data_IF_152644672881
#
_entry.id   IF_152644672881
#
_cell.length_a   1.000
_cell.length_b   1.000
_cell.length_c   1.000
_cell.angle_alpha   90.00
_cell.angle_beta   90.00
_cell.angle_gamma   90.00
#
_symmetry.space_group_name_H-M   'P 1'
#
loop_
_entity.id
_entity.type
_entity.pdbx_description
1 polymer ?
#
# COMPACT_ATOMS: atom_id res chain seq x y z
N UNK A 1 6.70 15.05 -20.74
CA UNK A 1 6.66 13.70 -20.46
C UNK A 1 7.82 13.02 -19.29
N UNK A 2 8.64 13.40 -19.04
CA UNK A 2 9.29 12.93 -17.96
C UNK A 2 8.59 13.37 -16.94
N UNK A 3 8.12 15.05 -16.54
CA UNK A 3 8.25 15.41 -15.09
C UNK A 3 6.30 14.65 -14.98
N UNK A 4 5.83 14.30 -15.53
CA UNK A 4 4.24 13.95 -14.78
C UNK A 4 4.84 12.29 -14.21
N UNK A 5 5.53 11.67 -15.06
CA UNK A 5 5.66 10.09 -14.87
C UNK A 5 6.34 10.55 -13.24
N UNK A 6 7.72 11.50 -12.98
CA UNK A 6 8.50 11.97 -11.96
C UNK A 6 7.28 12.47 -11.07
N UNK A 7 6.19 12.83 -10.64
CA UNK A 7 5.43 13.41 -10.27
C UNK A 7 4.24 12.10 -9.60
N UNK A 8 3.90 11.34 -10.78
CA UNK A 8 2.82 9.86 -10.33
C UNK A 8 3.95 9.35 -9.22
N UNK A 9 5.43 9.42 -9.66
CA UNK A 9 6.17 7.70 -8.66
C UNK A 9 6.36 8.73 -7.63
N UNK A 10 6.54 10.39 -7.13
CA UNK A 10 6.43 10.75 -5.74
C UNK A 10 5.08 10.60 -4.87
N UNK A 11 4.55 10.70 -5.67
CA UNK A 11 2.86 10.28 -5.34
C UNK A 11 2.91 8.83 -4.56
N UNK A 12 3.12 7.89 -5.45
CA UNK A 12 3.31 6.56 -5.12
C UNK A 12 3.81 6.41 -3.91
N UNK A 13 4.89 6.76 -4.00
CA UNK A 13 6.16 6.53 -3.02
C UNK A 13 6.09 7.45 -1.68
N UNK A 14 5.10 8.36 -2.28
CA UNK A 14 4.65 9.58 -0.86
C UNK A 14 5.69 10.09 -0.37
N UNK A 15 6.44 10.42 -1.19
CA UNK A 15 7.94 11.57 -1.01
C UNK A 15 7.48 12.99 -0.61
N UNK A 16 6.10 13.38 -0.28
CA UNK A 16 5.98 14.52 0.01
C UNK A 16 5.25 14.86 1.24
N UNK A 17 5.69 13.75 1.53
CA UNK A 17 5.02 13.58 3.54
C UNK A 17 6.31 14.00 4.57
N UNK A 18 5.82 14.12 5.72
CA UNK A 18 6.84 14.34 6.69
C UNK A 18 6.99 12.63 7.59
N UNK A 19 7.74 12.13 7.10
CA UNK A 19 7.94 10.67 7.73
C UNK A 19 8.33 10.50 9.18
N UNK A 20 8.80 11.87 9.54
CA UNK A 20 8.90 11.49 11.62
C UNK A 20 7.82 12.00 11.77
N UNK A 21 6.35 11.78 11.26
CA UNK A 21 5.12 11.95 12.33
C UNK A 21 4.31 10.37 11.65
N UNK A 22 3.64 9.81 12.16
CA UNK A 22 2.47 9.27 12.12
C UNK A 22 1.34 9.48 11.14
N UNK A 23 1.72 9.22 10.25
CA UNK A 23 0.79 9.50 8.74
C UNK A 23 -0.18 8.78 8.61
N UNK A 24 -1.09 8.27 8.31
CA UNK A 24 -2.14 7.23 7.78
C UNK A 24 -2.05 7.42 6.30
N UNK A 25 -1.71 5.79 5.86
CA UNK A 25 -1.48 5.47 4.48
C UNK A 25 -2.47 5.18 4.26
N UNK A 26 -2.68 4.64 2.69
CA UNK A 26 -4.15 3.72 1.84
C UNK A 26 -3.13 2.46 2.04
N UNK A 27 -1.42 2.17 1.91
CA UNK A 27 -0.96 0.89 2.10
C UNK A 27 0.24 1.08 2.80
N UNK A 28 0.10 -0.55 3.40
CA UNK A 28 2.32 -0.57 3.82
C UNK A 28 2.43 -1.20 3.26
N UNK A 29 3.85 -1.54 3.48
CA UNK A 29 4.95 -2.15 2.68
C UNK A 29 4.44 -3.71 4.04
N UNK A 30 4.50 -5.10 2.86
CA UNK A 30 4.76 -6.37 3.50
C UNK A 30 6.35 -6.29 4.16
N UNK A 31 7.04 -5.71 4.18
CA UNK A 31 8.23 -6.02 4.91
C UNK A 31 8.42 -5.94 6.24
N UNK A 32 7.20 -5.00 6.66
CA UNK A 32 7.18 -5.11 8.33
C UNK A 32 5.80 -4.22 8.67
N UNK A 33 4.75 -5.09 9.32
CA UNK A 33 3.27 -4.77 9.51
C UNK A 33 3.35 -5.26 10.79
N UNK A 34 2.77 -4.38 11.63
CA UNK A 34 2.19 -4.15 13.19
C UNK A 34 0.76 -4.44 13.27
N UNK A 35 -0.11 -5.60 13.10
CA UNK A 35 -1.75 -5.42 13.42
C UNK A 35 -2.55 -5.96 14.52
N UNK A 36 -3.62 -5.09 14.96
CA UNK A 36 -4.46 -5.55 16.10
C UNK A 36 -5.16 -6.83 16.13
N UNK A 37 -5.12 -8.00 16.63
CA UNK A 37 -5.51 -9.02 16.74
C UNK A 37 -6.75 -9.04 16.03
N UNK A 38 -7.74 -8.24 16.34
CA UNK A 38 -9.20 -7.81 16.00
C UNK A 38 -9.21 -7.58 14.61
N UNK A 39 -8.36 -6.61 14.44
CA UNK A 39 -7.73 -6.57 12.42
C UNK A 39 -7.58 -8.35 11.75
N UNK A 40 -6.94 -8.75 12.21
CA UNK A 40 -6.95 -9.84 11.42
C UNK A 40 -7.86 -10.96 11.53
N UNK A 41 -8.39 -10.92 12.71
CA UNK A 41 -10.27 -11.63 12.88
C UNK A 41 -10.83 -11.33 12.08
N UNK A 42 -10.88 -10.72 11.71
CA UNK A 42 -11.77 -9.70 10.81
C UNK A 42 -11.70 -9.18 9.75
N UNK A 43 -10.52 -8.93 8.78
CA UNK A 43 -10.31 -8.78 7.97
C UNK A 43 -9.69 -9.89 6.84
N UNK A 44 -8.99 -11.14 8.21
CA UNK A 44 -8.35 -12.18 7.65
C UNK A 44 -6.46 -11.43 7.68
N UNK A 45 -5.88 -12.84 6.85
CA UNK A 45 -4.35 -12.63 6.87
C UNK A 45 -3.95 -12.44 4.94
N UNK A 46 -3.02 -12.72 5.17
CA UNK A 46 -2.60 -12.86 3.02
C UNK A 46 -3.62 -13.46 2.62
N UNK A 47 -4.12 -12.70 1.68
CA UNK A 47 -4.89 -13.46 0.49
C UNK A 47 -3.65 -14.67 -0.11
N UNK A 48 -3.80 -15.67 -0.18
CA UNK A 48 -2.81 -17.00 -0.47
C UNK A 48 -2.69 -17.19 -2.34
N UNK A 49 -3.99 -16.31 -2.47
CA UNK A 49 -3.87 -16.11 -4.32
C UNK A 49 -3.07 -15.28 -4.68
N UNK A 50 -2.11 -14.20 -4.19
CA UNK A 50 -1.25 -13.68 -4.13
C UNK A 50 0.17 -14.23 -3.60
N UNK A 51 0.73 -15.25 -4.44
CA UNK A 51 2.40 -15.97 -4.05
C UNK A 51 3.15 -15.13 -4.21
N UNK A 52 3.43 -13.94 -4.47
CA UNK A 52 4.08 -12.60 -4.63
C UNK A 52 3.99 -11.58 -5.00
N UNK A 53 4.23 -10.23 -4.18
CA UNK A 53 3.82 -9.17 -4.95
C UNK A 53 1.84 -8.89 -5.08
N UNK A 54 2.11 -7.28 -4.22
CA UNK A 54 0.71 -7.04 -3.91
C UNK A 54 -0.23 -7.79 -3.18
N UNK A 55 0.77 -8.76 -2.28
CA UNK A 55 -0.55 -9.73 -0.78
C UNK A 55 -0.31 -8.30 0.04
N UNK A 56 0.45 -7.30 0.46
CA UNK A 56 0.36 -6.37 1.01
C UNK A 56 -0.49 -5.23 0.85
N UNK A 57 -0.58 -4.77 -0.67
CA UNK A 57 -1.93 -3.99 -1.15
C UNK A 57 -3.03 -4.61 -1.01
N UNK A 58 -3.17 -5.67 -1.06
CA UNK A 58 -4.38 -6.22 -1.01
C UNK A 58 -5.18 -6.30 0.34
N UNK A 59 -4.02 -6.71 1.47
CA UNK A 59 -4.18 -6.80 2.82
C UNK A 59 -4.43 -5.42 3.34
N UNK A 60 -3.54 -4.62 3.24
CA UNK A 60 -3.95 -3.29 3.48
C UNK A 60 -4.88 -2.66 3.01
N UNK A 61 -5.14 -2.88 1.82
CA UNK A 61 -7.35 -2.14 1.76
C UNK A 61 -8.03 -2.98 2.12
N UNK A 62 -8.13 -4.31 2.57
CA UNK A 62 -8.84 -4.87 3.47
C UNK A 62 -9.10 -4.40 4.26
N UNK A 63 -7.92 -3.81 5.28
CA UNK A 63 -7.83 -3.67 6.65
C UNK A 63 -8.39 -1.79 6.58
N UNK A 64 -7.72 -1.17 5.54
CA UNK A 64 -8.53 0.17 5.43
C UNK A 64 -9.71 0.51 5.34
N UNK A 65 -10.58 -0.73 5.45
CA UNK A 65 -12.23 -0.75 4.56
C UNK A 65 -12.89 -0.54 6.51
N UNK A 66 -12.20 -0.82 7.14
CA UNK A 66 -12.77 -1.30 9.00
C UNK A 66 -11.56 -0.01 9.85
N UNK A 67 -10.70 -0.54 9.58
CA UNK A 67 -9.48 0.18 10.85
C UNK A 67 -8.62 1.19 9.49
N UNK A 68 -7.87 1.81 10.27
CA UNK A 68 -6.86 2.90 9.87
C UNK A 68 -5.33 2.46 9.63
N UNK A 69 -5.07 2.37 8.71
CA UNK A 69 -3.36 2.20 8.36
C UNK A 69 -2.72 3.24 8.86
N UNK A 70 -1.35 3.00 9.10
CA UNK A 70 -0.85 4.38 9.94
C UNK A 70 0.94 3.94 9.55
N UNK A 71 1.68 4.69 9.24
CA UNK A 71 2.90 4.54 8.95
C UNK A 71 3.34 5.07 10.80
N UNK A 72 4.27 4.38 11.08
CA UNK A 72 4.38 4.52 12.23
C UNK A 72 6.14 5.20 12.40
N UNK A 73 6.03 6.23 12.87
CA UNK A 73 7.33 7.55 12.70
C UNK A 73 8.31 6.77 13.77
N UNK A 74 7.94 6.28 15.36
CA UNK A 74 8.52 6.03 16.29
C UNK A 74 9.50 4.87 16.24
N UNK A 75 9.48 3.83 15.40
CA UNK A 75 10.56 3.31 14.78
C UNK A 75 11.08 2.87 13.47
N UNK A 76 11.87 2.70 12.83
CA UNK A 76 12.62 2.13 12.00
C UNK A 76 12.95 0.84 11.77
N UNK A 77 13.03 0.09 10.69
CA UNK A 77 13.70 -1.53 10.11
C UNK A 77 14.27 -1.12 8.83
N UNK A 78 15.64 -1.76 8.96
CA UNK A 78 16.32 -1.65 7.79
C UNK A 78 16.13 -3.09 6.73
N UNK A 79 15.57 -3.06 5.36
CA UNK A 79 14.90 -4.33 4.88
C UNK A 79 15.90 -3.62 3.46
N UNK A 80 16.56 -5.30 3.13
CA UNK A 80 17.67 -5.54 2.27
C UNK A 80 16.55 -5.93 0.78
N UNK A 81 16.34 -4.49 0.26
CA UNK A 81 15.36 -4.66 -1.14
C UNK A 81 16.14 -4.84 -2.37
N UNK A 82 15.85 -6.31 -2.71
CA UNK A 82 16.76 -6.52 -3.78
C UNK A 82 16.11 -6.22 -5.44
N UNK A 83 14.99 -5.95 -5.48
CA UNK A 83 14.42 -5.80 -6.72
C UNK A 83 14.03 -6.60 -7.98
N UNK A 84 14.48 -7.52 -7.41
CA UNK A 84 14.38 -8.90 -8.04
C UNK A 84 13.36 -8.88 -9.22
N UNK A 85 12.15 -7.96 -9.52
CA UNK A 85 11.40 -8.19 -10.34
C UNK A 85 11.82 -6.99 -11.53
N UNK A 86 12.69 -6.34 -11.61
CA UNK A 86 13.36 -5.63 -12.45
C UNK A 86 14.73 -6.35 -13.16
N UNK A 87 15.00 -7.57 -12.02
CA UNK A 87 16.17 -8.08 -12.66
C UNK A 87 15.73 -9.93 -13.34
N UNK A 88 14.80 -10.25 -12.75
CA UNK A 88 14.55 -11.76 -13.61
C UNK A 88 13.20 -11.88 -14.13
N UNK A 89 13.05 -12.12 -14.87
CA UNK A 89 11.61 -12.46 -16.00
C UNK A 89 10.87 -13.85 -15.07
N UNK A 90 11.33 -14.45 -14.56
CA UNK A 90 10.33 -15.13 -13.48
C UNK A 90 9.26 -14.51 -12.64
N UNK A 91 10.45 -12.90 -11.75
CA UNK A 91 9.99 -12.52 -10.75
C UNK A 91 8.92 -11.51 -11.60
N UNK A 92 8.94 -11.08 -12.74
CA UNK A 92 8.46 -10.27 -13.46
C UNK A 92 7.11 -10.96 -13.88
N UNK A 93 7.15 -11.92 -13.82
CA UNK A 93 6.02 -12.71 -14.42
C UNK A 93 4.84 -13.12 -13.38
N UNK A 94 5.96 -13.46 -11.97
CA UNK A 94 4.86 -13.78 -10.74
C UNK A 94 4.19 -12.49 -10.49
N UNK A 95 4.95 -11.07 -10.80
CA UNK A 95 4.62 -9.68 -10.70
C UNK A 95 3.11 -9.66 -11.29
N UNK A 96 3.10 -9.71 -12.65
CA UNK A 96 1.91 -9.35 -14.03
C UNK A 96 0.53 -10.41 -12.99
N UNK A 97 0.54 -11.58 -12.96
CA UNK A 97 0.42 -12.24 -12.58
C UNK A 97 -0.50 -12.19 -11.10
N UNK A 98 0.02 -11.94 -10.11
CA UNK A 98 -0.57 -10.94 -9.27
C UNK A 98 -1.33 -9.94 -9.13
N UNK A 99 -0.63 -8.81 -10.27
CA UNK A 99 -1.09 -7.79 -10.87
C UNK A 99 -2.90 -7.98 -11.38
N UNK A 100 -2.34 -8.89 -12.28
CA UNK A 100 -3.81 -9.70 -13.56
C UNK A 100 -5.47 -10.00 -11.51
N UNK A 101 -4.70 -10.95 -11.16
CA UNK A 101 -5.39 -11.27 -9.83
C UNK A 101 -5.89 -10.16 -9.18
N UNK A 102 -4.98 -8.81 -8.72
CA UNK A 102 -5.58 -7.47 -8.24
C UNK A 102 -6.72 -7.05 -8.53
N UNK A 103 -6.45 -6.60 -9.74
CA UNK A 103 -6.84 -6.27 -11.17
C UNK A 103 -8.37 -6.35 -11.11
N UNK A 104 -8.63 -7.93 -11.07
CA UNK A 104 -9.69 -8.90 -11.45
C UNK A 104 -10.51 -9.24 -9.89
N UNK A 105 -9.83 -8.60 -8.69
CA UNK A 105 -10.48 -8.73 -7.37
C UNK A 105 -11.10 -7.53 -7.26
N UNK A 106 -9.97 -6.09 -7.43
CA UNK A 106 -10.69 -4.79 -7.40
C UNK A 106 -11.31 -4.05 -8.35
N UNK A 107 -11.17 -4.39 -9.75
CA UNK A 107 -11.42 -3.41 -10.63
C UNK A 107 -10.18 -3.13 -11.23
N UNK A 108 -10.27 -3.07 -12.49
CA UNK A 108 -9.30 -2.22 -13.53
C UNK A 108 -8.67 -1.15 -13.79
N UNK A 109 -10.08 -0.14 -13.82
CA UNK A 109 -10.33 1.10 -14.71
C UNK A 109 -11.16 1.89 -13.67
N UNK A 110 -12.38 1.31 -13.27
CA UNK A 110 -13.29 2.30 -12.47
C UNK A 110 -13.41 1.62 -10.94
N UNK A 111 -12.09 1.73 -10.11
CA UNK A 111 -12.53 1.52 -8.23
C UNK A 111 -12.35 2.91 -7.67
N UNK A 112 -13.83 3.12 -7.41
CA UNK A 112 -14.47 3.75 -6.47
C UNK A 112 -14.10 3.85 -4.53
N UNK A 113 -13.67 2.39 -4.66
CA UNK A 113 -13.21 2.44 -3.50
C UNK A 113 -11.59 2.54 -2.90
N UNK A 114 -10.75 2.67 -3.93
CA UNK A 114 -9.11 3.01 -4.19
C UNK A 114 -9.53 4.68 -3.98
N UNK A 115 -10.25 5.28 -4.79
CA UNK A 115 -10.46 6.78 -4.75
C UNK A 115 -11.11 7.12 -3.31
N UNK A 116 -12.00 6.75 -2.81
CA UNK A 116 -12.14 7.12 -1.53
C UNK A 116 -11.43 6.64 -0.62
N UNK A 117 -10.27 5.77 -0.22
CA UNK A 117 -9.31 5.21 0.39
C UNK A 117 -8.61 6.40 0.85
N UNK A 118 -8.44 7.11 -0.80
CA UNK A 118 -7.09 8.13 -1.20
C UNK A 118 -7.45 9.19 -0.89
N UNK A 119 -8.72 9.44 -0.81
CA UNK A 119 -9.57 10.74 -0.15
C UNK A 119 -9.52 11.14 1.37
N UNK A 120 -9.69 9.76 1.83
CA UNK A 120 -9.96 9.49 3.64
C UNK A 120 -8.57 10.07 3.76
N UNK A 121 -7.64 9.37 3.43
CA UNK A 121 -5.88 9.62 3.64
C UNK A 121 -5.68 11.15 3.83
N UNK A 122 -6.15 11.45 2.27
CA UNK A 122 -5.52 12.89 2.09
C UNK A 122 -6.26 13.89 3.26
N UNK A 123 -7.47 13.56 3.57
CA UNK A 123 -7.94 14.91 4.32
C UNK A 123 -7.43 14.17 5.77
N UNK A 124 -7.39 13.19 6.30
CA UNK A 124 -6.80 12.82 7.71
C UNK A 124 -5.75 13.54 7.70
N UNK A 125 -4.74 13.22 6.54
CA UNK A 125 -3.48 13.98 6.73
C UNK A 125 -3.38 15.28 6.84
N UNK A 126 -4.19 16.23 6.09
CA UNK A 126 -4.40 17.60 6.10
C UNK A 126 -4.84 18.29 7.28
N UNK A 127 -5.91 17.53 7.75
CA UNK A 127 -6.82 17.83 8.93
C UNK A 127 -5.55 18.15 10.53
N UNK A 128 -4.35 17.21 10.43
CA UNK A 128 -3.25 17.24 11.15
C UNK A 128 -2.65 18.12 11.02
N UNK A 129 -2.13 18.91 9.82
CA UNK A 129 -1.01 20.24 9.77
C UNK A 129 -1.93 21.42 10.37
N UNK A 130 -3.21 21.39 10.47
CA UNK A 130 -3.91 22.75 11.06
C UNK A 130 -4.11 22.30 12.00
N UNK A 131 -3.74 21.50 13.44
CA UNK A 131 -3.99 21.90 14.33
C UNK A 131 -2.15 21.68 15.21
#
# INVERSE_FOLDING_TARGET
>A
MKGLIEERIRRYEMRNFNYHENLEVPILSGCCMVMKDEAVTHCGMFDERFFLYLEDVDLSRRIHQKYRTVHFAGSSIVHQYQKSSYRKLSSLKLHLTSAIKYFNKWGWVFDRERKEMNRKVKISNHAKRVL
#
